data_IF_657156831033
#
_entry.id   IF_657156831033
#
_cell.length_a   1.000
_cell.length_b   1.000
_cell.length_c   1.000
_cell.angle_alpha   90.00
_cell.angle_beta   90.00
_cell.angle_gamma   90.00
#
_symmetry.space_group_name_H-M   'P 1'
#
loop_
_entity.id
_entity.type
_entity.pdbx_description
1 polymer ?
#
# COMPACT_ATOMS: atom_id res chain seq x y z
N UNK A 1 -6.43 -5.04 57.74
CA UNK A 1 -5.70 -3.33 56.71
C UNK A 1 -6.19 -4.19 55.14
N UNK A 2 -7.46 -3.81 55.49
CA UNK A 2 -7.97 -3.72 54.10
C UNK A 2 -7.11 -2.10 53.40
N UNK A 3 -6.44 -2.36 52.53
CA UNK A 3 -6.18 -1.63 51.56
C UNK A 3 -6.87 -0.83 50.80
N UNK A 4 -7.55 0.09 50.64
CA UNK A 4 -8.78 0.83 49.76
C UNK A 4 -7.98 1.30 48.76
N UNK A 5 -7.61 0.91 47.51
CA UNK A 5 -7.62 1.46 46.06
C UNK A 5 -8.10 3.18 46.16
N UNK A 6 -7.23 4.27 45.72
CA UNK A 6 -7.60 5.14 45.33
C UNK A 6 -8.36 4.73 44.15
N UNK A 7 -10.01 5.14 43.92
CA UNK A 7 -10.41 5.40 42.83
C UNK A 7 -10.04 6.38 41.92
N UNK A 8 -8.48 6.55 41.37
CA UNK A 8 -7.80 7.75 40.93
C UNK A 8 -8.31 7.69 39.46
N UNK A 9 -9.59 8.34 39.24
CA UNK A 9 -9.97 8.02 37.38
C UNK A 9 -8.81 9.62 37.03
N UNK A 10 -8.24 9.30 36.23
CA UNK A 10 -6.95 10.49 35.49
C UNK A 10 -7.73 11.42 35.08
N UNK A 11 -7.32 12.76 35.39
CA UNK A 11 -8.39 13.84 35.51
C UNK A 11 -7.94 13.71 33.87
N UNK A 12 -9.40 14.59 33.46
CA UNK A 12 -9.43 14.78 31.96
C UNK A 12 -8.09 15.70 31.35
N UNK A 13 -7.47 16.05 32.14
CA UNK A 13 -6.03 17.10 31.38
C UNK A 13 -5.31 16.31 31.42
N UNK A 14 -4.85 14.98 32.11
CA UNK A 14 -4.51 14.42 31.58
C UNK A 14 -3.91 13.11 31.01
N UNK A 15 -5.11 13.00 30.84
CA UNK A 15 -6.10 11.83 29.28
C UNK A 15 -5.69 13.03 28.17
N UNK A 16 -5.44 14.21 27.92
CA UNK A 16 -5.57 14.76 27.03
C UNK A 16 -4.21 15.44 26.73
N UNK A 17 -3.19 15.44 27.66
CA UNK A 17 -1.91 16.04 27.61
C UNK A 17 -1.15 14.22 27.13
N UNK A 18 -1.56 13.61 27.58
CA UNK A 18 -1.21 12.29 27.06
C UNK A 18 -1.48 11.96 25.68
N UNK A 19 -2.57 12.20 25.17
CA UNK A 19 -3.09 12.25 23.71
C UNK A 19 -2.40 13.34 22.75
N UNK A 20 -2.34 14.76 23.10
CA UNK A 20 -1.07 15.38 22.52
C UNK A 20 0.18 15.03 22.66
N UNK A 21 0.72 14.46 23.84
CA UNK A 21 1.74 13.65 23.68
C UNK A 21 2.82 12.81 22.76
N UNK A 22 1.85 11.74 22.59
CA UNK A 22 1.68 10.70 21.32
C UNK A 22 1.24 11.14 19.69
N UNK A 23 0.95 12.42 19.60
CA UNK A 23 0.88 13.08 18.58
C UNK A 23 -0.15 12.83 17.90
N UNK A 24 -1.25 12.81 18.96
CA UNK A 24 -3.16 13.04 18.28
C UNK A 24 -2.77 14.21 18.32
N UNK A 25 -3.19 14.80 16.93
CA UNK A 25 -3.80 16.18 16.52
C UNK A 25 -5.18 16.40 15.56
N UNK A 26 -5.93 15.43 15.72
CA UNK A 26 -7.63 15.16 15.52
C UNK A 26 -8.28 14.31 16.21
N UNK A 27 -9.84 15.10 16.60
CA UNK A 27 -10.28 14.33 17.67
C UNK A 27 -11.29 13.41 16.26
N UNK A 28 -11.91 12.68 16.71
CA UNK A 28 -12.84 11.70 15.93
C UNK A 28 -13.92 11.77 16.70
N UNK A 29 -15.22 12.64 16.17
CA UNK A 29 -16.79 12.13 16.32
C UNK A 29 -17.42 10.99 16.55
N UNK A 30 -18.56 10.76 17.21
CA UNK A 30 -19.38 9.62 16.67
C UNK A 30 -20.03 9.40 15.30
N UNK A 31 -20.36 10.94 15.08
CA UNK A 31 -21.22 10.73 13.65
C UNK A 31 -20.47 11.28 12.63
N UNK A 32 -20.30 10.69 11.60
CA UNK A 32 -19.90 10.80 10.79
C UNK A 32 -20.00 12.36 9.68
N UNK A 33 -18.84 13.21 10.03
CA UNK A 33 -18.93 14.25 9.12
C UNK A 33 -18.79 14.59 7.79
N UNK A 34 -19.38 15.11 6.80
CA UNK A 34 -20.00 15.46 5.34
C UNK A 34 -19.50 16.05 4.63
N UNK A 35 -17.80 15.77 5.00
CA UNK A 35 -16.79 17.27 4.05
C UNK A 35 -17.69 17.68 2.87
N UNK A 36 -17.80 17.20 2.02
CA UNK A 36 -18.63 17.05 0.85
C UNK A 36 -19.76 18.44 0.68
N UNK A 37 -20.55 18.09 1.45
CA UNK A 37 -21.76 18.95 1.76
C UNK A 37 -21.15 20.54 2.16
N UNK A 38 -20.10 20.38 3.00
CA UNK A 38 -19.48 21.91 3.58
C UNK A 38 -18.54 22.38 2.74
N UNK A 39 -18.27 21.82 1.43
CA UNK A 39 -17.62 23.00 0.52
C UNK A 39 -18.73 23.81 -0.04
N UNK A 40 -19.03 24.75 0.20
CA UNK A 40 -19.94 26.25 -0.49
C UNK A 40 -18.51 27.23 -0.13
N UNK A 41 -17.63 27.47 -1.67
CA UNK A 41 -16.56 28.17 -1.58
C UNK A 41 -17.05 29.60 -0.93
N UNK A 42 -16.13 29.57 0.33
CA UNK A 42 -15.92 30.78 0.85
C UNK A 42 -15.15 32.09 0.34
N UNK A 43 -15.48 32.78 -0.41
CA UNK A 43 -14.72 34.11 -1.43
C UNK A 43 -13.33 34.39 -0.66
N UNK A 44 -11.81 33.93 -1.65
CA UNK A 44 -11.17 34.09 -1.40
C UNK A 44 -10.61 35.50 -1.00
N UNK A 45 -10.71 35.70 0.17
CA UNK A 45 -10.77 37.59 0.08
C UNK A 45 -8.82 37.56 -0.11
N UNK A 46 -8.35 38.37 -1.32
CA UNK A 46 -7.07 38.37 -1.49
C UNK A 46 -6.39 39.31 -0.75
N UNK A 47 -5.37 38.93 0.26
CA UNK A 47 -4.80 40.22 0.87
C UNK A 47 -3.43 40.65 -0.08
N UNK A 48 -3.38 42.24 -0.15
CA UNK A 48 -1.64 42.35 -0.72
C UNK A 48 -0.89 41.38 -0.71
N UNK A 49 0.03 41.27 -2.01
CA UNK A 49 1.28 41.67 -1.98
C UNK A 49 2.12 42.43 -1.42
N UNK A 50 2.81 42.76 -0.68
CA UNK A 50 4.04 43.07 -0.32
C UNK A 50 5.87 43.28 -0.56
N UNK A 51 6.36 43.55 -1.21
CA UNK A 51 7.81 43.27 -1.02
C UNK A 51 8.36 43.91 -0.01
N UNK A 52 9.52 42.98 0.41
CA UNK A 52 11.27 44.15 1.05
C UNK A 52 11.89 42.94 0.54
N UNK A 53 12.98 43.40 0.04
CA UNK A 53 14.17 44.11 -0.12
C UNK A 53 14.73 43.71 1.37
N UNK A 54 16.12 43.08 0.65
CA UNK A 54 17.40 42.38 1.82
C UNK A 54 17.71 43.78 2.21
N UNK A 55 18.60 43.40 3.63
CA UNK A 55 19.88 43.91 3.30
C UNK A 55 21.03 42.98 4.91
N UNK A 56 22.34 42.96 4.94
CA UNK A 56 23.19 42.91 5.33
C UNK A 56 23.97 41.38 6.51
N UNK A 57 24.66 41.04 6.43
CA UNK A 57 25.57 40.81 7.01
C UNK A 57 26.01 39.27 8.19
N UNK A 58 27.13 38.71 7.41
CA UNK A 58 27.82 37.61 8.38
C UNK A 58 28.47 38.08 9.60
N UNK A 59 29.02 36.89 10.31
CA UNK A 59 30.24 36.66 10.57
C UNK A 59 30.66 35.32 10.85
N UNK A 60 31.58 35.09 10.49
CA UNK A 60 32.22 34.00 9.98
C UNK A 60 33.21 33.63 11.78
N UNK A 61 33.52 32.33 12.48
CA UNK A 61 34.51 32.49 12.97
C UNK A 61 35.18 30.79 12.79
N UNK A 62 36.69 30.58 12.15
CA UNK A 62 37.46 29.44 12.00
C UNK A 62 37.92 29.01 12.89
N UNK A 63 38.00 27.41 13.19
CA UNK A 63 39.15 26.69 13.25
C UNK A 63 38.77 25.65 13.07
N UNK A 64 40.09 25.33 11.86
CA UNK A 64 40.53 24.04 11.74
C UNK A 64 41.65 23.47 12.65
N UNK A 65 41.75 22.13 13.09
CA UNK A 65 43.01 21.45 13.13
C UNK A 65 42.96 20.00 12.97
N UNK A 66 43.24 19.30 11.29
CA UNK A 66 44.43 18.72 11.37
C UNK A 66 44.22 17.52 11.80
N UNK A 67 44.15 16.01 11.25
CA UNK A 67 45.20 14.63 10.34
C UNK A 67 46.03 13.74 11.11
N UNK A 68 45.37 13.40 10.59
CA UNK A 68 46.35 11.86 9.68
C UNK A 68 45.54 10.43 9.58
N UNK A 69 45.83 10.19 8.75
CA UNK A 69 46.95 9.22 7.66
C UNK A 69 47.13 7.99 8.67
N UNK A 70 47.21 6.66 8.06
CA UNK A 70 47.21 6.03 6.70
C UNK A 70 47.29 4.31 6.90
N UNK A 71 46.86 3.54 5.71
CA UNK A 71 47.21 2.36 5.91
C UNK A 71 46.81 1.36 4.92
N UNK A 72 47.69 1.67 4.00
CA UNK A 72 47.17 0.50 2.75
C UNK A 72 47.79 -0.90 3.26
N UNK A 73 47.15 -1.89 3.00
CA UNK A 73 47.01 -3.29 2.57
C UNK A 73 46.05 -3.98 1.63
N UNK A 74 47.05 -4.45 0.66
CA UNK A 74 46.55 -5.60 -0.26
C UNK A 74 46.09 -6.59 -0.07
N UNK A 75 45.53 -7.12 -1.23
CA UNK A 75 45.32 -8.74 -2.09
C UNK A 75 44.77 -9.78 -1.25
N UNK A 76 43.68 -10.00 -1.34
CA UNK A 76 43.33 -11.78 -1.34
C UNK A 76 42.32 -11.95 -2.11
N UNK A 77 42.25 -12.72 -3.17
CA UNK A 77 41.22 -13.35 -4.30
C UNK A 77 39.76 -13.48 -3.71
N UNK A 78 39.03 -13.18 -4.19
CA UNK A 78 37.33 -13.25 -3.99
C UNK A 78 36.70 -14.83 -4.25
N UNK A 79 37.12 -15.85 -3.73
CA UNK A 79 36.33 -17.21 -4.16
C UNK A 79 35.08 -16.94 -4.77
N UNK A 80 34.92 -17.54 -5.97
CA UNK A 80 33.29 -17.57 -6.54
C UNK A 80 32.50 -18.37 -5.74
N UNK A 81 31.32 -17.25 -5.15
CA UNK A 81 30.12 -17.35 -4.72
C UNK A 81 29.52 -18.24 -6.41
N UNK A 82 28.94 -18.79 -6.41
CA UNK A 82 28.19 -19.19 -7.62
C UNK A 82 27.05 -18.07 -7.61
N UNK A 83 26.45 -18.00 -8.48
CA UNK A 83 25.52 -16.54 -8.95
C UNK A 83 24.52 -16.88 -8.22
N UNK A 84 24.97 -15.71 -7.21
CA UNK A 84 23.06 -15.42 -6.57
C UNK A 84 22.21 -15.54 -7.44
N UNK A 85 21.01 -16.20 -7.78
CA UNK A 85 20.41 -15.87 -9.18
C UNK A 85 19.82 -14.28 -9.52
N UNK A 86 20.19 -13.91 -10.33
CA UNK A 86 20.03 -12.55 -10.65
C UNK A 86 18.75 -12.09 -10.23
N UNK A 87 18.22 -11.43 -9.00
CA UNK A 87 17.02 -10.15 -9.73
C UNK A 87 17.15 -9.53 -10.49
N UNK A 88 16.46 -10.37 -11.82
CA UNK A 88 15.92 -10.28 -12.62
C UNK A 88 14.81 -9.45 -12.34
N UNK A 89 15.02 -7.66 -12.85
CA UNK A 89 14.37 -6.85 -13.38
C UNK A 89 13.00 -7.31 -13.93
N UNK A 90 11.66 -7.20 -13.72
CA UNK A 90 10.70 -7.16 -15.21
C UNK A 90 10.43 -6.13 -15.59
N UNK A 91 11.27 -7.00 -16.70
CA UNK A 91 11.47 -6.14 -18.51
C UNK A 91 9.92 -5.55 -18.68
N UNK A 92 10.35 -4.65 -19.03
CA UNK A 92 9.17 -3.26 -19.85
C UNK A 92 8.34 -3.80 -20.83
N UNK A 93 9.34 -4.84 -21.67
CA UNK A 93 8.79 -5.67 -22.80
C UNK A 93 7.78 -6.45 -22.36
N UNK A 94 7.82 -6.91 -21.01
CA UNK A 94 6.68 -7.99 -20.46
C UNK A 94 5.64 -6.96 -19.88
N UNK A 95 5.42 -5.63 -19.84
CA UNK A 95 4.58 -5.10 -19.28
C UNK A 95 3.68 -4.53 -20.36
N UNK A 96 4.70 -4.43 -21.71
CA UNK A 96 3.84 -3.78 -22.79
C UNK A 96 3.44 -5.09 -23.72
N UNK A 97 3.75 -6.33 -23.04
CA UNK A 97 3.09 -7.46 -23.82
C UNK A 97 1.55 -7.67 -23.09
N UNK A 98 1.88 -7.71 -21.96
CA UNK A 98 0.99 -7.60 -21.02
C UNK A 98 -0.50 -6.55 -20.83
N UNK A 99 0.07 -5.30 -21.42
CA UNK A 99 -0.81 -4.54 -21.98
C UNK A 99 -1.50 -4.58 -23.38
N UNK A 100 -0.95 -5.19 -24.43
CA UNK A 100 -1.18 -5.46 -26.01
C UNK A 100 -2.54 -6.17 -25.70
N UNK A 101 -1.90 -7.42 -24.93
CA UNK A 101 -3.22 -8.46 -24.45
C UNK A 101 -4.16 -8.17 -23.75
N UNK A 102 -4.40 -7.73 -22.81
CA UNK A 102 -5.31 -6.83 -21.97
C UNK A 102 -5.64 -5.61 -23.00
N UNK A 103 -5.14 -4.71 -24.17
CA UNK A 103 -5.83 -4.22 -25.35
C UNK A 103 -6.99 -5.24 -25.65
N UNK A 104 -6.55 -6.26 -26.26
CA UNK A 104 -7.26 -7.00 -27.29
C UNK A 104 -8.29 -8.18 -26.60
N UNK A 105 -8.60 -7.75 -25.12
CA UNK A 105 -9.48 -8.05 -24.24
C UNK A 105 -10.77 -7.55 -24.83
N UNK A 106 -11.96 -8.60 -25.32
CA UNK A 106 -13.13 -7.34 -25.43
C UNK A 106 -13.98 -7.85 -24.39
N UNK A 107 -14.51 -9.16 -23.75
CA UNK A 107 -14.77 -9.02 -22.32
C UNK A 107 -14.04 -10.28 -21.20
N UNK A 108 -14.04 -10.01 -20.23
CA UNK A 108 -14.10 -10.26 -19.02
C UNK A 108 -13.42 -11.96 -19.23
N UNK A 109 -13.91 -12.62 -19.77
CA UNK A 109 -13.46 -14.15 -20.17
C UNK A 109 -12.30 -14.08 -20.92
N UNK A 110 -12.43 -13.52 -21.59
CA UNK A 110 -11.03 -13.16 -22.92
C UNK A 110 -10.07 -12.17 -22.05
N UNK A 111 -10.16 -11.55 -20.99
CA UNK A 111 -9.29 -11.48 -20.28
C UNK A 111 -8.95 -12.60 -18.86
N UNK A 112 -9.54 -12.74 -18.67
CA UNK A 112 -9.17 -13.99 -17.90
C UNK A 112 -8.64 -14.94 -18.64
N UNK A 113 -8.89 -15.40 -19.80
CA UNK A 113 -8.01 -16.51 -20.42
C UNK A 113 -6.62 -15.85 -20.76
N UNK A 114 -6.83 -14.74 -21.26
CA UNK A 114 -5.53 -13.91 -21.46
C UNK A 114 -4.02 -14.03 -19.94
N UNK A 115 -4.86 -13.52 -19.16
CA UNK A 115 -4.19 -14.10 -17.76
C UNK A 115 -4.09 -15.01 -17.71
N UNK A 116 -4.59 -16.25 -17.93
CA UNK A 116 -4.09 -17.71 -17.42
C UNK A 116 -2.98 -18.02 -18.27
N UNK A 117 -2.88 -17.69 -19.61
CA UNK A 117 -1.89 -18.04 -20.25
C UNK A 117 -0.72 -17.35 -20.45
N UNK A 118 -0.58 -15.53 -19.65
CA UNK A 118 -0.03 -14.93 -19.23
C UNK A 118 1.58 -15.65 -18.74
N UNK A 119 2.46 -15.27 -19.10
CA UNK A 119 4.21 -16.44 -18.55
C UNK A 119 4.92 -15.07 -18.39
N UNK A 120 4.97 -14.23 -18.74
CA UNK A 120 5.49 -12.86 -18.19
C UNK A 120 5.64 -12.38 -16.41
N UNK A 121 5.15 -13.26 -15.52
CA UNK A 121 4.60 -13.16 -14.74
C UNK A 121 5.32 -13.99 -13.39
N UNK A 122 6.36 -13.57 -12.73
CA UNK A 122 6.98 -14.51 -11.88
C UNK A 122 6.62 -15.31 -10.62
N UNK A 123 5.79 -14.20 -10.54
CA UNK A 123 4.63 -14.71 -9.45
C UNK A 123 3.68 -15.99 -9.47
N UNK A 124 3.37 -15.87 -10.74
CA UNK A 124 2.28 -17.03 -11.45
C UNK A 124 3.32 -18.81 -11.26
N UNK A 125 5.09 -18.75 -11.73
CA UNK A 125 5.42 -19.77 -11.22
C UNK A 125 5.26 -20.58 -9.95
N UNK A 126 5.21 -19.44 -8.95
CA UNK A 126 5.00 -19.95 -6.76
C UNK A 126 3.36 -19.71 -6.72
N UNK A 127 2.40 -19.21 -7.67
CA UNK A 127 1.10 -19.72 -7.41
C UNK A 127 0.76 -20.51 -7.50
N UNK A 128 -0.35 -21.36 -6.88
CA UNK A 128 -1.24 -22.53 -7.24
C UNK A 128 -2.35 -22.50 -8.26
N UNK A 129 -2.88 -20.88 -8.01
CA UNK A 129 -3.88 -20.42 -9.08
C UNK A 129 -3.64 -19.12 -9.50
N UNK A 130 -4.66 -18.76 -10.62
CA UNK A 130 -5.14 -17.69 -10.79
C UNK A 130 -6.17 -17.09 -9.91
N UNK A 131 -6.49 -16.33 -9.47
CA UNK A 131 -7.40 -15.80 -8.53
C UNK A 131 -7.83 -14.08 -9.44
N UNK A 132 -8.97 -14.42 -10.26
CA UNK A 132 -8.97 -13.47 -10.81
C UNK A 132 -9.65 -12.17 -10.40
N UNK A 133 -11.20 -12.56 -10.22
CA UNK A 133 -12.15 -12.08 -9.57
C UNK A 133 -13.53 -12.99 -9.29
N UNK A 134 -14.38 -12.17 -8.62
CA UNK A 134 -15.58 -12.81 -8.11
C UNK A 134 -16.43 -11.93 -7.76
N UNK A 135 -17.95 -12.45 -7.78
CA UNK A 135 -19.03 -11.76 -7.57
C UNK A 135 -19.18 -11.11 -9.13
N UNK A 136 -20.31 -9.75 -9.25
CA UNK A 136 -21.10 -9.11 -10.22
C UNK A 136 -20.12 -7.98 -11.17
N UNK A 137 -19.80 -8.58 -12.13
CA UNK A 137 -18.86 -7.83 -12.87
C UNK A 137 -19.80 -6.48 -13.24
N UNK A 138 -20.86 -6.13 -13.81
CA UNK A 138 -22.27 -5.21 -13.28
C UNK A 138 -22.28 -4.40 -12.59
N UNK A 139 -21.60 -5.02 -11.16
CA UNK A 139 -21.84 -4.48 -10.37
C UNK A 139 -21.18 -2.38 -9.80
N UNK A 140 -22.03 -1.68 -8.97
CA UNK A 140 -21.38 -0.45 -9.07
C UNK A 140 -20.54 -0.15 -8.46
N UNK A 141 -19.97 -0.64 -7.53
CA UNK A 141 -19.30 -1.22 -6.39
C UNK A 141 -18.16 -2.37 -6.48
N UNK A 142 -16.76 -1.81 -7.01
CA UNK A 142 -15.71 -2.40 -6.85
C UNK A 142 -14.43 -2.55 -5.70
N UNK A 143 -14.55 -3.52 -5.29
CA UNK A 143 -13.69 -3.78 -4.15
C UNK A 143 -12.21 -4.46 -4.72
N UNK A 144 -10.89 -3.77 -4.22
CA UNK A 144 -9.46 -4.27 -4.79
C UNK A 144 -8.80 -4.68 -3.45
N UNK A 145 -8.40 -5.83 -3.68
CA UNK A 145 -7.27 -6.30 -2.81
C UNK A 145 -5.71 -6.12 -3.00
N UNK A 146 -5.19 -6.28 -2.50
CA UNK A 146 -3.50 -6.25 -2.36
C UNK A 146 -2.84 -7.22 -3.15
N UNK A 147 -2.92 -8.80 -2.76
CA UNK A 147 -2.83 -9.94 -3.40
C UNK A 147 -3.48 -10.96 -2.87
N UNK A 148 -3.47 -12.07 -2.81
CA UNK A 148 -4.50 -13.62 -2.44
C UNK A 148 -3.25 -14.07 -0.99
N UNK A 149 -4.42 -14.74 -0.82
CA UNK A 149 -3.38 -15.63 0.05
C UNK A 149 -3.20 -17.10 -0.08
N UNK A 150 -3.05 -17.71 1.04
CA UNK A 150 -3.14 -19.16 1.37
C UNK A 150 -4.40 -19.97 0.78
N UNK A 151 -5.13 -19.34 1.12
CA UNK A 151 -6.99 -19.70 1.18
C UNK A 151 -7.28 -19.63 -0.14
N UNK A 152 -7.24 -18.07 -1.01
CA UNK A 152 -7.34 -17.58 -1.85
C UNK A 152 -6.51 -18.04 -3.16
N UNK A 153 -5.54 -18.87 -3.27
CA UNK A 153 -4.93 -19.45 -3.94
C UNK A 153 -5.07 -20.51 -3.98
N UNK A 154 -5.60 -21.53 -3.08
CA UNK A 154 -6.17 -22.64 -3.25
C UNK A 154 -7.55 -23.14 -4.08
N UNK A 155 -8.05 -21.95 -3.52
CA UNK A 155 -9.54 -22.35 -4.35
C UNK A 155 -9.65 -21.07 -5.38
N UNK A 156 -8.92 -20.51 -6.12
CA UNK A 156 -8.93 -19.74 -7.19
C UNK A 156 -10.06 -18.31 -6.96
N UNK A 157 -10.21 -18.16 -5.71
CA UNK A 157 -11.26 -17.04 -5.23
C UNK A 157 -10.87 -15.97 -4.55
N UNK A 158 -11.10 -14.51 -5.03
CA UNK A 158 -10.60 -13.66 -4.16
C UNK A 158 -11.16 -13.40 -2.53
N UNK A 159 -10.74 -13.02 -1.71
CA UNK A 159 -11.07 -12.95 -0.08
C UNK A 159 -11.85 -14.42 0.58
N UNK A 160 -11.44 -15.31 0.19
CA UNK A 160 -11.91 -16.98 0.60
C UNK A 160 -12.10 -16.89 2.09
N UNK A 161 -10.69 -16.26 2.65
CA UNK A 161 -9.95 -16.91 3.85
C UNK A 161 -10.61 -15.49 5.29
N UNK A 162 -9.95 -15.51 5.79
CA UNK A 162 -10.27 -14.90 6.95
C UNK A 162 -10.76 -13.49 7.08
N UNK A 163 -9.84 -12.67 6.24
CA UNK A 163 -10.19 -11.72 5.75
C UNK A 163 -11.42 -11.00 5.01
N UNK A 164 -11.76 -12.30 4.21
CA UNK A 164 -12.82 -12.36 3.42
C UNK A 164 -14.32 -12.23 4.18
N UNK A 165 -14.07 -13.38 5.22
CA UNK A 165 -15.01 -13.31 6.08
C UNK A 165 -15.52 -11.75 7.21
N UNK A 166 -14.49 -11.06 7.25
CA UNK A 166 -14.59 -9.71 7.63
C UNK A 166 -14.99 -9.21 6.80
N UNK A 167 -14.57 -9.40 5.09
CA UNK A 167 -15.63 -8.24 3.92
C UNK A 167 -17.04 -8.76 4.19
N UNK A 168 -17.29 -10.05 4.17
CA UNK A 168 -18.84 -10.20 3.78
C UNK A 168 -19.49 -9.55 5.14
N UNK A 169 -19.04 -9.44 5.93
CA UNK A 169 -20.14 -8.68 7.32
C UNK A 169 -20.01 -7.39 7.44
N UNK A 170 -19.16 -7.07 6.40
CA UNK A 170 -19.23 -5.42 6.28
C UNK A 170 -19.36 -5.28 5.41
N UNK A 171 -19.73 -5.58 4.41
CA UNK A 171 -20.73 -5.96 2.91
C UNK A 171 -22.11 -5.64 3.67
N UNK A 172 -22.43 -6.92 4.60
CA UNK A 172 -23.92 -7.44 5.22
C UNK A 172 -24.32 -6.02 5.88
N UNK A 173 -23.43 -5.77 6.47
CA UNK A 173 -23.83 -4.62 7.62
C UNK A 173 -23.96 -3.14 6.76
N UNK A 174 -23.90 -2.86 5.57
CA UNK A 174 -24.41 -1.92 4.36
C UNK A 174 -25.23 -2.34 3.59
N UNK A 175 -26.23 -3.75 3.96
CA UNK A 175 -27.07 -4.31 3.25
C UNK A 175 -26.59 -4.41 1.59
N UNK A 176 -25.56 -4.90 1.38
CA UNK A 176 -24.97 -5.23 0.13
C UNK A 176 -24.29 -7.02 0.77
N UNK A 177 -24.23 -7.54 -0.68
CA UNK A 177 -23.32 -8.93 -0.53
C UNK A 177 -22.55 -9.22 -1.49
N UNK A 178 -21.90 -10.31 -1.72
CA UNK A 178 -21.13 -10.56 -3.03
C UNK A 178 -21.17 -10.09 -4.15
N UNK A 179 -23.06 -10.57 -4.35
CA UNK A 179 -23.44 -10.43 -5.92
C UNK A 179 -23.96 -9.57 -6.38
N UNK A 180 -23.70 -8.58 -5.43
CA UNK A 180 -24.29 -7.08 -5.98
C UNK A 180 -22.72 -6.18 -6.11
N UNK A 181 -21.50 -6.60 -5.71
CA UNK A 181 -20.04 -6.10 -5.61
C UNK A 181 -19.41 -7.04 -6.60
N UNK A 182 -18.20 -6.25 -7.36
CA UNK A 182 -17.10 -6.98 -7.85
C UNK A 182 -15.69 -7.29 -7.19
N UNK A 183 -15.17 -8.05 -6.72
CA UNK A 183 -13.97 -8.17 -5.78
C UNK A 183 -13.11 -8.94 -6.84
N UNK A 184 -11.84 -7.93 -6.40
CA UNK A 184 -11.02 -8.39 -7.30
C UNK A 184 -9.17 -8.10 -6.43
N UNK A 185 -8.41 -8.67 -6.83
CA UNK A 185 -6.73 -8.31 -6.31
C UNK A 185 -5.85 -7.29 -7.62
N UNK A 186 -5.25 -6.56 -7.39
CA UNK A 186 -3.75 -5.59 -8.29
C UNK A 186 -3.20 -6.55 -8.26
N UNK A 187 -2.71 -7.87 -7.55
CA UNK A 187 -1.74 -8.72 -8.14
C UNK A 187 -2.39 -10.18 -7.98
N UNK A 188 -3.12 -10.83 -9.09
CA UNK A 188 -4.17 -12.31 -9.33
C UNK A 188 -3.54 -13.51 -9.00
N UNK A 189 -1.93 -13.63 -8.99
CA UNK A 189 -1.14 -14.92 -8.13
C UNK A 189 -0.65 -14.64 -6.40
N UNK A 190 -0.92 -15.36 -5.81
CA UNK A 190 0.20 -14.93 -4.42
C UNK A 190 1.52 -14.98 -4.23
N UNK A 191 1.82 -13.81 -3.75
CA UNK A 191 3.34 -13.98 -3.48
C UNK A 191 3.98 -14.87 -2.35
N UNK A 192 5.16 -15.54 -2.33
CA UNK A 192 6.11 -16.20 -1.67
C UNK A 192 6.07 -16.09 -0.78
N UNK A 193 5.16 -16.92 0.60
CA UNK A 193 5.43 -16.96 1.70
C UNK A 193 4.23 -15.60 2.47
N UNK A 194 3.57 -15.62 1.41
CA UNK A 194 2.35 -14.03 1.91
C UNK A 194 3.71 -12.98 2.24
N UNK A 195 4.36 -12.77 1.44
CA UNK A 195 5.25 -10.97 1.64
C UNK A 195 4.40 -10.22 1.04
N UNK A 196 4.45 -8.83 1.41
CA UNK A 196 3.96 -7.97 0.52
C UNK A 196 4.62 -8.00 -0.51
N UNK A 197 4.22 -7.76 -1.96
CA UNK A 197 4.91 -7.64 -3.37
C UNK A 197 5.89 -6.25 -3.31
N UNK A 198 6.67 -6.85 -4.01
CA UNK A 198 7.50 -5.54 -4.46
C UNK A 198 6.82 -4.76 -5.02
N UNK A 199 7.23 -3.16 -5.36
CA UNK A 199 6.68 -2.42 -6.15
C UNK A 199 6.76 -2.93 -7.75
N UNK A 200 7.83 -3.77 -8.55
CA UNK A 200 7.67 -3.99 -9.68
C UNK A 200 6.10 -5.11 -9.85
N UNK A 201 6.13 -5.76 -9.13
CA UNK A 201 5.39 -6.83 -9.41
C UNK A 201 3.59 -6.19 -9.56
N UNK A 202 3.34 -5.09 -9.37
CA UNK A 202 1.81 -4.71 -9.48
C UNK A 202 2.30 -3.63 -11.03
N UNK A 203 3.25 -3.38 -11.68
CA UNK A 203 3.67 -2.54 -12.51
C UNK A 203 3.11 -3.75 -13.82
N UNK A 204 3.75 -5.15 -13.71
CA UNK A 204 3.44 -6.09 -14.70
C UNK A 204 2.10 -7.04 -14.65
N UNK A 205 1.18 -6.00 -13.73
CA UNK A 205 -0.22 -6.88 -13.52
C UNK A 205 -1.32 -5.61 -13.32
N UNK A 206 -0.80 -4.36 -13.78
CA UNK A 206 -1.42 -3.15 -13.75
C UNK A 206 -2.75 -3.28 -15.53
N UNK A 207 -1.59 -3.01 -15.84
CA UNK A 207 -2.56 -3.44 -17.76
C UNK A 207 -3.13 -4.38 -17.44
#
# INVERSE_FOLDING_TARGET
>A
MTAAFPNNRPDIADLLAFYASVGVDEALEDRPVNRFAEVAPKPMERAPTVASSGDTAAPQRSTNISRAEAGDRANAPPVARPPSATTAVPDEAQAALARQLATTATTLDELRQHMASFDGCNLKTTAKSLVFADGNPEAAVMLVGEAPGRDEDIEGLPFVGRSGRLLDRMLAAIGLDRTSVYIANVIPWRPPGNRTPTPHEPEICRP
#
